data_IF_737477684164
#
_entry.id   IF_737477684164
#
_cell.length_a   1.000
_cell.length_b   1.000
_cell.length_c   1.000
_cell.angle_alpha   90.00
_cell.angle_beta   90.00
_cell.angle_gamma   90.00
#
_symmetry.space_group_name_H-M   'P 1'
#
loop_
_entity.id
_entity.type
_entity.pdbx_description
1 polymer ?
#
# COMPACT_ATOMS: atom_id res chain seq x y z
N UNK A 1 11.65 15.06 -6.03
CA UNK A 1 12.01 16.69 -5.34
C UNK A 1 11.43 17.28 -5.38
N UNK A 2 10.24 17.71 -6.86
CA UNK A 2 9.78 19.50 -6.42
C UNK A 2 8.67 19.15 -5.32
N UNK A 3 7.86 18.08 -5.34
CA UNK A 3 6.68 17.38 -4.93
C UNK A 3 7.33 17.87 -2.90
N UNK A 4 8.04 17.39 -2.65
CA UNK A 4 8.60 17.22 -1.01
C UNK A 4 8.94 18.97 -0.66
N UNK A 5 9.57 19.24 -1.46
CA UNK A 5 9.86 20.99 -1.24
C UNK A 5 9.13 21.77 -0.97
N UNK A 6 7.34 21.26 -1.58
CA UNK A 6 6.68 22.42 -1.56
C UNK A 6 5.73 22.12 -0.60
N UNK A 7 5.34 20.59 -0.22
CA UNK A 7 5.06 20.01 1.04
C UNK A 7 5.87 20.47 2.33
N UNK A 8 7.07 20.58 2.33
CA UNK A 8 7.70 21.50 3.51
C UNK A 8 7.46 22.83 3.56
N UNK A 9 7.39 23.74 2.24
CA UNK A 9 7.47 25.08 2.50
C UNK A 9 6.18 25.29 2.76
N UNK A 10 5.10 24.60 2.74
CA UNK A 10 3.55 24.67 2.77
C UNK A 10 3.34 24.32 4.43
N UNK A 11 4.40 23.08 5.13
CA UNK A 11 3.90 23.14 6.54
C UNK A 11 4.82 23.81 7.17
N UNK A 12 6.11 24.16 6.92
CA UNK A 12 6.65 25.66 7.33
C UNK A 12 5.71 26.71 7.54
N UNK A 13 5.16 26.90 6.93
CA UNK A 13 4.40 28.22 7.18
C UNK A 13 3.31 28.39 8.27
N UNK A 14 2.81 26.90 7.72
CA UNK A 14 1.74 26.28 8.98
C UNK A 14 2.30 26.49 10.44
N UNK A 15 3.29 26.13 10.51
CA UNK A 15 4.42 25.90 11.64
C UNK A 15 4.48 27.36 12.35
N UNK A 16 4.80 28.00 11.30
CA UNK A 16 5.47 29.66 11.59
C UNK A 16 3.70 30.49 11.86
N UNK A 17 2.86 29.60 11.65
CA UNK A 17 1.47 30.72 12.06
C UNK A 17 1.09 29.53 13.25
N UNK A 18 1.71 29.13 13.89
CA UNK A 18 0.90 28.61 15.55
C UNK A 18 0.65 29.37 16.39
N UNK A 19 -0.52 28.87 16.49
CA UNK A 19 -0.99 30.39 18.08
C UNK A 19 -0.28 30.29 19.41
N UNK A 20 0.76 31.33 19.51
CA UNK A 20 1.38 31.40 20.90
C UNK A 20 0.91 30.88 22.09
N UNK A 21 -0.31 30.64 22.19
CA UNK A 21 -0.94 30.18 23.30
C UNK A 21 -0.71 28.44 22.92
N UNK A 22 -0.70 27.72 22.00
CA UNK A 22 -0.70 26.36 21.99
C UNK A 22 1.07 26.44 22.19
N UNK A 23 2.23 27.05 21.98
CA UNK A 23 3.89 26.72 21.94
C UNK A 23 4.00 27.20 23.40
N UNK A 24 3.19 28.22 23.87
CA UNK A 24 3.51 28.42 25.22
C UNK A 24 3.31 27.66 26.37
N UNK A 25 1.56 26.32 25.96
CA UNK A 25 1.33 25.97 26.77
C UNK A 25 2.55 24.35 26.55
N UNK A 26 3.06 24.19 25.38
CA UNK A 26 4.27 23.56 25.45
C UNK A 26 5.80 23.59 26.38
N UNK A 27 5.94 25.21 26.09
CA UNK A 27 7.22 25.18 27.43
C UNK A 27 6.79 25.15 28.46
N UNK A 28 5.70 25.04 29.05
CA UNK A 28 5.05 24.92 30.69
C UNK A 28 5.13 23.08 30.82
N UNK A 29 5.07 22.36 29.76
CA UNK A 29 5.20 20.81 30.40
C UNK A 29 6.83 20.52 29.63
N UNK A 30 7.54 21.08 28.76
CA UNK A 30 8.74 20.04 28.17
C UNK A 30 9.57 21.28 28.54
N UNK A 31 10.53 21.40 29.66
CA UNK A 31 11.32 21.85 30.37
C UNK A 31 12.75 22.23 28.91
N UNK A 32 12.86 21.41 28.14
CA UNK A 32 13.77 21.46 27.07
C UNK A 32 13.16 22.85 25.80
N UNK A 33 12.14 23.04 25.99
CA UNK A 33 10.94 24.02 25.03
C UNK A 33 10.76 25.17 25.75
N UNK A 34 11.15 25.06 27.08
CA UNK A 34 10.78 26.57 27.83
C UNK A 34 12.05 27.94 27.74
N UNK A 35 13.47 27.60 27.07
CA UNK A 35 14.13 28.21 26.60
C UNK A 35 13.74 29.34 25.22
N UNK A 36 12.86 28.55 24.46
CA UNK A 36 12.20 29.23 23.33
C UNK A 36 10.78 29.77 23.25
N UNK A 37 10.86 31.09 22.22
CA UNK A 37 10.16 31.76 22.67
C UNK A 37 8.61 31.27 21.71
N UNK A 38 8.93 30.90 20.37
CA UNK A 38 8.04 30.53 19.55
C UNK A 38 8.65 29.17 18.80
N UNK A 39 7.84 28.61 17.93
CA UNK A 39 8.56 27.27 16.57
C UNK A 39 9.64 27.65 15.74
N UNK A 40 9.94 28.88 15.82
CA UNK A 40 10.88 29.53 14.68
C UNK A 40 12.61 29.84 15.31
N UNK A 41 12.53 29.44 16.68
CA UNK A 41 13.24 29.51 17.29
C UNK A 41 13.73 27.95 17.71
N UNK A 42 12.72 27.00 17.95
CA UNK A 42 13.02 26.19 17.88
C UNK A 42 13.95 25.25 16.82
N UNK A 43 13.23 25.64 15.47
CA UNK A 43 13.51 25.15 14.12
C UNK A 43 14.81 25.87 13.98
N UNK A 44 15.04 26.85 14.06
CA UNK A 44 16.65 27.57 14.21
C UNK A 44 17.88 26.45 14.60
N UNK A 45 17.42 26.12 16.25
CA UNK A 45 18.35 25.34 16.89
C UNK A 45 18.05 24.01 16.25
N UNK A 46 17.24 23.11 15.87
CA UNK A 46 17.49 21.91 14.70
C UNK A 46 18.34 22.22 13.56
N UNK A 47 18.14 23.47 13.00
CA UNK A 47 18.72 23.35 11.78
C UNK A 47 20.10 23.27 12.20
N UNK A 48 20.95 23.88 13.72
CA UNK A 48 22.10 24.05 13.70
C UNK A 48 23.04 22.24 13.32
N UNK A 49 23.72 22.24 12.53
CA UNK A 49 24.66 21.24 12.12
C UNK A 49 26.10 20.97 12.95
N UNK A 50 26.06 22.50 13.51
CA UNK A 50 27.32 22.08 14.42
C UNK A 50 27.42 20.68 15.25
N UNK A 51 28.35 19.80 15.83
CA UNK A 51 28.90 18.86 16.63
C UNK A 51 28.28 19.21 18.17
N UNK A 52 28.75 19.90 18.49
CA UNK A 52 28.26 21.00 19.68
C UNK A 52 27.05 20.54 20.17
N UNK A 53 26.27 20.63 19.29
CA UNK A 53 24.73 21.53 19.48
C UNK A 53 23.80 19.60 18.98
N UNK A 54 24.53 18.99 19.17
CA UNK A 54 24.25 17.59 18.96
C UNK A 54 22.91 17.55 20.00
N UNK A 55 23.32 16.92 21.43
CA UNK A 55 22.68 16.80 22.45
C UNK A 55 21.34 17.92 22.75
N UNK A 56 21.41 19.25 22.39
CA UNK A 56 20.28 19.84 22.16
C UNK A 56 19.10 19.82 20.96
N UNK A 57 19.74 19.18 20.26
CA UNK A 57 18.98 19.05 18.65
C UNK A 57 18.27 17.72 19.66
N UNK A 58 19.19 16.62 19.92
CA UNK A 58 18.28 15.47 20.38
C UNK A 58 17.37 15.78 21.19
N UNK A 59 17.36 16.53 22.62
CA UNK A 59 16.45 16.57 23.73
C UNK A 59 15.64 17.37 23.09
N UNK A 60 15.45 18.42 22.18
CA UNK A 60 14.72 19.24 21.47
C UNK A 60 13.69 18.11 20.77
N UNK A 61 14.32 17.52 19.91
CA UNK A 61 13.40 16.62 19.21
C UNK A 61 12.73 15.22 19.94
N UNK A 62 13.61 15.26 21.24
CA UNK A 62 12.34 13.71 22.09
C UNK A 62 11.37 15.03 22.92
N UNK A 63 11.82 16.43 23.39
CA UNK A 63 10.42 16.83 23.80
C UNK A 63 9.14 16.91 22.45
N UNK A 64 9.48 17.52 21.36
CA UNK A 64 8.59 17.46 20.24
C UNK A 64 7.85 16.57 20.37
N UNK A 65 8.96 15.05 19.85
CA UNK A 65 8.03 13.94 19.98
C UNK A 65 7.04 13.42 21.21
N UNK A 66 7.48 13.86 22.45
CA UNK A 66 6.50 14.17 23.63
C UNK A 66 5.37 14.69 23.36
N UNK A 67 5.64 15.80 23.24
CA UNK A 67 4.26 17.06 22.93
C UNK A 67 3.53 16.49 21.89
N UNK A 68 4.08 15.66 20.61
CA UNK A 68 2.84 15.20 19.17
C UNK A 68 2.28 14.01 20.21
N UNK A 69 2.83 13.19 21.06
CA UNK A 69 2.12 12.17 21.62
C UNK A 69 1.12 12.92 22.81
N UNK A 70 1.46 13.51 23.15
CA UNK A 70 0.94 14.40 24.07
C UNK A 70 -0.84 15.29 23.43
N UNK A 71 -0.75 15.84 22.10
CA UNK A 71 -1.47 16.52 21.20
C UNK A 71 -1.01 16.22 19.75
N UNK A 72 -1.59 14.67 19.34
CA UNK A 72 -1.33 13.81 18.10
C UNK A 72 -1.92 14.70 16.81
N UNK A 73 -3.20 15.98 16.91
CA UNK A 73 -3.39 16.36 16.01
C UNK A 73 -2.70 18.18 16.45
N UNK A 74 -1.67 18.35 17.00
CA UNK A 74 -1.31 19.82 17.13
C UNK A 74 -0.25 19.82 15.77
N UNK A 75 0.39 20.84 15.93
CA UNK A 75 1.38 21.32 14.99
C UNK A 75 3.15 20.61 14.93
N UNK A 76 2.95 19.80 16.49
CA UNK A 76 4.13 18.83 15.81
C UNK A 76 4.41 17.81 15.19
N UNK A 77 3.61 17.31 14.77
CA UNK A 77 4.09 16.59 13.40
C UNK A 77 4.65 17.17 12.54
N UNK A 78 4.07 18.23 12.26
CA UNK A 78 4.50 19.57 10.81
C UNK A 78 5.56 20.07 11.11
N UNK A 79 5.80 20.21 12.46
CA UNK A 79 7.01 21.30 12.86
C UNK A 79 8.46 19.73 13.05
N UNK A 80 8.42 18.61 13.48
CA UNK A 80 9.34 17.21 13.33
C UNK A 80 9.40 17.44 11.57
N UNK A 81 8.24 17.28 10.61
CA UNK A 81 8.76 17.64 9.29
C UNK A 81 9.58 18.54 8.67
N UNK A 82 9.14 19.22 9.09
CA UNK A 82 9.83 20.77 8.78
C UNK A 82 11.62 20.73 9.07
N UNK A 83 11.48 20.62 10.42
CA UNK A 83 12.92 20.53 10.99
C UNK A 83 14.12 19.19 10.63
N UNK A 84 13.55 18.01 10.34
CA UNK A 84 13.85 17.17 10.30
C UNK A 84 13.99 16.88 7.79
N UNK A 85 13.67 18.14 7.76
CA UNK A 85 13.59 18.59 5.84
C UNK A 85 15.00 18.19 5.37
N UNK A 86 16.66 18.59 6.01
CA UNK A 86 17.76 18.01 5.59
C UNK A 86 18.23 16.63 5.81
N UNK A 87 17.61 15.92 6.34
CA UNK A 87 17.52 14.35 6.35
C UNK A 87 16.72 13.69 5.30
N UNK A 88 15.46 14.11 4.73
CA UNK A 88 14.61 14.00 4.24
C UNK A 88 15.03 14.18 2.87
N UNK A 89 15.50 15.50 2.76
CA UNK A 89 16.16 15.65 1.11
C UNK A 89 17.29 15.31 0.73
N UNK A 90 18.01 14.51 1.72
CA UNK A 90 19.24 13.95 1.73
C UNK A 90 18.66 12.27 1.36
N UNK A 91 17.83 11.93 1.86
CA UNK A 91 17.42 10.29 1.75
C UNK A 91 16.78 10.58 0.67
N UNK A 92 15.85 11.29 0.40
CA UNK A 92 15.20 10.88 -1.52
C UNK A 92 16.10 11.79 -2.73
N UNK A 93 17.12 12.09 -2.16
CA UNK A 93 18.17 12.07 -3.07
C UNK A 93 19.01 11.08 -3.46
N UNK A 94 19.17 10.40 -2.45
CA UNK A 94 19.46 9.30 -2.70
C UNK A 94 19.31 7.56 -2.99
N UNK A 95 17.80 7.78 -3.68
CA UNK A 95 16.93 7.17 -3.95
C UNK A 95 16.99 6.88 -5.57
N UNK A 96 17.15 5.78 -5.84
CA UNK A 96 17.17 5.35 -7.07
C UNK A 96 16.47 4.24 -7.40
N UNK A 97 14.93 4.82 -7.96
CA UNK A 97 13.83 3.57 -8.36
C UNK A 97 13.20 3.84 -9.24
N UNK A 98 12.23 3.20 -10.12
CA UNK A 98 11.73 3.31 -11.10
C UNK A 98 10.54 3.80 -11.06
N UNK A 99 10.26 3.72 -9.59
CA UNK A 99 8.46 4.83 -8.64
C UNK A 99 8.87 6.16 -9.50
N UNK A 100 7.49 6.64 -10.35
CA UNK A 100 7.51 8.02 -10.34
C UNK A 100 8.01 8.94 -9.14
N UNK A 101 8.73 10.21 -9.39
CA UNK A 101 9.24 11.23 -8.52
C UNK A 101 8.20 11.16 -7.43
N UNK A 102 7.08 11.93 -7.59
CA UNK A 102 6.19 12.65 -7.07
C UNK A 102 5.97 11.47 -5.84
N UNK A 103 5.44 10.29 -6.08
CA UNK A 103 5.59 8.79 -5.58
C UNK A 103 6.73 8.78 -4.43
N UNK A 104 7.45 8.77 -5.00
CA UNK A 104 8.76 8.47 -4.05
C UNK A 104 8.92 9.77 -2.73
N UNK A 105 8.60 11.20 -3.34
CA UNK A 105 8.27 12.19 -2.63
C UNK A 105 7.13 12.04 -1.48
N UNK A 106 6.33 11.43 -1.87
CA UNK A 106 5.01 11.20 -1.04
C UNK A 106 5.81 10.08 0.35
N UNK A 107 6.14 8.49 -0.53
CA UNK A 107 6.60 7.85 0.17
C UNK A 107 7.54 7.98 1.44
N UNK A 108 8.62 8.67 0.87
CA UNK A 108 9.42 9.65 1.96
C UNK A 108 8.82 10.43 3.04
N UNK A 109 7.81 11.41 2.86
CA UNK A 109 6.91 11.85 3.60
C UNK A 109 5.82 10.82 4.83
N UNK A 110 5.67 9.86 4.42
CA UNK A 110 4.46 9.10 4.90
C UNK A 110 5.41 8.05 5.63
N UNK A 111 6.50 7.53 5.33
CA UNK A 111 7.48 6.58 5.91
C UNK A 111 8.43 7.26 7.17
N UNK A 112 8.12 9.11 7.33
CA UNK A 112 8.80 9.53 8.48
C UNK A 112 8.06 10.22 9.24
N UNK A 113 6.53 9.92 8.70
CA UNK A 113 5.38 9.96 9.93
C UNK A 113 4.96 8.95 10.43
N UNK A 114 5.20 7.71 9.46
CA UNK A 114 5.36 6.42 10.28
C UNK A 114 5.95 6.36 11.47
N UNK A 115 7.78 6.58 11.29
CA UNK A 115 8.72 6.47 11.76
C UNK A 115 8.47 7.32 13.18
N UNK A 116 7.98 8.64 13.05
CA UNK A 116 7.19 9.14 14.23
C UNK A 116 6.27 8.78 15.19
N UNK A 117 5.08 7.97 14.15
CA UNK A 117 4.44 7.42 15.12
C UNK A 117 4.69 6.44 15.81
N UNK A 118 5.81 5.81 15.79
CA UNK A 118 6.03 3.85 15.72
C UNK A 118 7.24 4.40 17.24
N UNK A 119 7.52 5.36 17.28
CA UNK A 119 8.84 5.94 18.40
C UNK A 119 7.86 6.44 19.39
N UNK A 120 8.11 5.64 20.59
CA UNK A 120 6.49 5.34 21.65
C UNK A 120 7.13 5.77 23.02
N UNK A 121 6.52 6.29 23.78
CA UNK A 121 6.79 7.32 25.06
C UNK A 121 8.10 5.91 26.07
N UNK A 122 8.10 4.66 26.20
CA UNK A 122 8.51 4.04 27.52
C UNK A 122 10.48 4.25 27.41
N UNK A 123 10.79 4.64 26.00
CA UNK A 123 12.12 4.12 25.63
C UNK A 123 12.69 5.33 24.53
N UNK A 124 12.25 6.95 25.10
CA UNK A 124 12.44 8.13 24.48
C UNK A 124 13.78 8.31 24.94
N UNK A 125 14.84 7.16 24.61
CA UNK A 125 16.10 7.16 25.01
C UNK A 125 17.07 8.21 23.94
N UNK A 126 18.42 8.28 24.37
CA UNK A 126 19.09 9.24 23.52
C UNK A 126 18.90 8.72 22.14
N UNK A 127 19.51 10.24 21.37
CA UNK A 127 19.68 9.64 19.93
C UNK A 127 18.05 9.44 19.17
N UNK A 128 17.20 10.27 19.42
CA UNK A 128 15.64 10.47 18.38
C UNK A 128 16.36 10.86 17.14
N UNK A 129 17.20 11.68 16.52
CA UNK A 129 17.43 12.55 15.07
C UNK A 129 17.69 10.60 15.01
N UNK A 130 18.79 9.89 15.23
CA UNK A 130 19.45 8.91 14.45
C UNK A 130 18.43 7.92 14.47
N UNK A 131 17.76 7.20 15.46
CA UNK A 131 16.41 6.74 15.31
C UNK A 131 15.56 6.89 14.60
N UNK A 132 14.80 8.39 14.12
CA UNK A 132 13.77 8.56 13.26
C UNK A 132 14.59 8.41 11.77
N UNK A 133 15.66 8.69 11.45
CA UNK A 133 16.35 8.34 10.18
C UNK A 133 16.87 6.83 10.01
N UNK A 134 16.83 5.96 10.81
CA UNK A 134 17.18 4.27 10.67
C UNK A 134 15.84 4.01 10.36
N UNK A 135 14.60 4.42 10.93
CA UNK A 135 12.99 3.76 11.19
C UNK A 135 12.84 4.45 9.34
N UNK A 136 12.38 5.68 9.40
CA UNK A 136 12.58 6.21 7.97
C UNK A 136 12.75 5.45 7.10
N UNK A 137 14.61 5.38 6.98
CA UNK A 137 15.02 4.63 6.09
C UNK A 137 14.46 3.13 5.71
N UNK A 138 14.52 2.55 6.62
CA UNK A 138 13.60 0.92 7.09
C UNK A 138 12.03 0.82 6.32
N UNK A 139 11.71 1.89 6.79
CA UNK A 139 10.27 1.84 5.63
C UNK A 139 10.30 2.22 4.57
N UNK A 140 10.85 3.03 3.77
CA UNK A 140 11.18 3.55 2.44
C UNK A 140 11.72 2.71 1.60
N UNK A 141 12.96 1.93 2.46
CA UNK A 141 13.64 0.98 2.07
C UNK A 141 12.43 -0.72 1.18
N UNK A 142 12.01 -0.77 2.46
CA UNK A 142 10.71 -1.81 2.52
C UNK A 142 9.79 -1.50 1.76
N UNK A 143 8.82 -0.44 1.28
CA UNK A 143 8.06 0.52 0.25
C UNK A 143 9.11 -0.62 -0.87
N UNK A 144 10.18 0.21 -1.78
CA UNK A 144 10.97 -0.11 -2.29
C UNK A 144 11.29 -1.53 -2.59
N UNK A 145 11.43 -2.26 -1.77
CA UNK A 145 11.32 -3.58 -1.98
C UNK A 145 10.25 -4.83 -2.61
N UNK A 146 9.30 -3.91 -1.90
CA UNK A 146 7.90 -4.65 -2.19
C UNK A 146 7.44 -4.17 -3.56
N UNK A 147 7.50 -3.10 -3.99
CA UNK A 147 7.36 -2.71 -5.40
C UNK A 147 8.19 -2.98 -6.44
N UNK A 148 9.44 -3.57 -6.26
CA UNK A 148 10.07 -3.87 -7.01
C UNK A 148 9.96 -5.69 -7.54
N UNK A 149 9.84 -6.26 -6.07
CA UNK A 149 9.37 -8.04 -6.20
C UNK A 149 7.71 -7.15 -6.89
N UNK A 150 7.20 -7.05 -6.87
CA UNK A 150 5.74 -6.61 -7.82
C UNK A 150 6.39 -6.83 -8.82
N UNK A 151 7.43 -4.98 -9.35
CA UNK A 151 7.62 -5.19 -10.50
C UNK A 151 8.29 -6.56 -11.58
N UNK A 152 9.14 -7.31 -10.09
CA UNK A 152 10.06 -8.78 -10.96
C UNK A 152 9.01 -9.79 -11.10
N UNK A 153 7.74 -9.89 -10.35
CA UNK A 153 6.46 -11.02 -10.84
C UNK A 153 5.48 -10.94 -11.82
N UNK A 154 5.49 -9.14 -11.85
CA UNK A 154 4.97 -8.48 -13.24
C UNK A 154 5.73 -9.16 -14.30
N UNK A 155 7.26 -9.02 -14.40
CA UNK A 155 8.05 -9.34 -15.76
C UNK A 155 7.93 -11.00 -15.88
N UNK A 156 8.03 -11.40 -14.50
CA UNK A 156 8.13 -12.99 -15.23
C UNK A 156 6.71 -13.43 -15.50
N UNK A 157 5.75 -12.70 -15.24
CA UNK A 157 4.41 -13.23 -15.39
C UNK A 157 4.32 -12.67 -16.96
N UNK A 158 4.73 -11.23 -17.19
CA UNK A 158 5.02 -11.52 -18.73
C UNK A 158 5.31 -12.37 -19.54
N UNK A 159 6.56 -12.86 -19.25
CA UNK A 159 7.61 -13.54 -20.08
C UNK A 159 7.05 -14.61 -20.27
N UNK A 160 6.12 -15.77 -19.12
CA UNK A 160 6.05 -16.85 -19.10
C UNK A 160 4.23 -16.70 -19.78
N UNK A 161 3.59 -15.19 -19.87
CA UNK A 161 2.55 -15.38 -20.98
C UNK A 161 3.00 -15.32 -22.42
N UNK A 162 4.11 -14.52 -22.59
CA UNK A 162 4.90 -14.78 -23.97
C UNK A 162 5.04 -15.97 -24.62
N UNK A 163 5.94 -16.95 -23.34
CA UNK A 163 6.31 -18.32 -23.72
C UNK A 163 5.10 -19.18 -24.08
N UNK A 164 4.24 -18.84 -23.40
CA UNK A 164 2.57 -19.42 -23.84
C UNK A 164 1.89 -18.71 -24.89
N UNK A 165 2.79 -17.57 -25.31
CA UNK A 165 2.13 -17.14 -27.28
C UNK A 165 2.75 -17.49 -28.10
N UNK A 166 3.68 -18.42 -28.34
CA UNK A 166 4.42 -18.89 -29.51
C UNK A 166 3.23 -20.07 -29.93
N UNK A 167 2.37 -19.96 -31.08
CA UNK A 167 1.50 -20.49 -31.81
C UNK A 167 1.87 -22.24 -32.11
N UNK A 168 1.17 -23.03 -31.62
CA UNK A 168 0.58 -24.01 -32.60
C UNK A 168 -0.22 -25.42 -31.41
N UNK A 169 -1.20 -25.46 -30.76
CA UNK A 169 -1.80 -26.09 -30.27
C UNK A 169 -3.47 -25.89 -30.62
N UNK A 170 -4.23 -25.99 -31.44
CA UNK A 170 -5.22 -25.71 -31.39
C UNK A 170 -6.39 -25.93 -30.34
N UNK A 171 -7.18 -24.82 -29.82
CA UNK A 171 -7.97 -24.44 -28.63
C UNK A 171 -9.10 -26.31 -28.92
N UNK A 172 -8.90 -27.30 -28.20
CA UNK A 172 -9.55 -28.32 -28.47
C UNK A 172 -9.28 -29.38 -27.39
N UNK A 173 -7.99 -29.78 -26.50
CA UNK A 173 -7.96 -30.56 -25.59
C UNK A 173 -7.94 -30.44 -24.25
N UNK A 174 -7.49 -29.40 -23.85
CA UNK A 174 -7.61 -28.82 -22.37
C UNK A 174 -8.44 -28.57 -21.55
N UNK A 175 -9.84 -28.93 -21.88
CA UNK A 175 -10.78 -29.03 -20.76
C UNK A 175 -11.79 -29.92 -20.46
N UNK A 176 -11.14 -31.31 -20.77
CA UNK A 176 -11.99 -32.26 -20.39
C UNK A 176 -12.19 -32.90 -18.68
N UNK A 177 -12.93 -31.79 -18.34
CA UNK A 177 -13.48 -32.30 -17.09
C UNK A 177 -14.84 -30.71 -16.63
N UNK A 178 -15.93 -30.99 -17.68
CA UNK A 178 -16.90 -30.96 -17.12
C UNK A 178 -17.19 -29.87 -15.67
N UNK A 179 -17.10 -30.45 -14.61
CA UNK A 179 -17.19 -29.72 -13.22
C UNK A 179 -16.50 -28.67 -13.54
N UNK A 180 -15.47 -27.85 -13.60
CA UNK A 180 -14.76 -26.46 -13.25
C UNK A 180 -15.84 -25.28 -14.22
N UNK A 181 -16.34 -25.68 -15.21
CA UNK A 181 -16.93 -24.67 -16.15
C UNK A 181 -17.98 -24.53 -15.27
N UNK A 182 -19.07 -25.44 -14.80
CA UNK A 182 -20.05 -25.31 -14.09
C UNK A 182 -19.84 -24.27 -12.58
N UNK A 183 -18.86 -24.66 -12.00
CA UNK A 183 -18.55 -24.24 -10.42
C UNK A 183 -17.56 -22.91 -10.88
N UNK A 184 -17.24 -22.40 -12.10
CA UNK A 184 -16.72 -20.84 -12.22
C UNK A 184 -18.23 -20.24 -12.76
N UNK A 185 -19.29 -20.75 -13.45
CA UNK A 185 -20.48 -20.30 -13.72
C UNK A 185 -21.10 -19.99 -12.06
N UNK A 186 -21.22 -21.17 -11.48
CA UNK A 186 -22.01 -20.72 -10.32
C UNK A 186 -21.25 -19.42 -9.20
N UNK A 187 -19.84 -19.84 -9.10
CA UNK A 187 -18.85 -19.00 -8.26
C UNK A 187 -19.05 -16.99 -8.85
N UNK A 188 -19.10 -17.17 -10.17
CA UNK A 188 -19.59 -16.34 -11.00
C UNK A 188 -21.05 -15.29 -10.48
N UNK A 189 -21.94 -16.54 -9.94
CA UNK A 189 -23.61 -15.92 -9.78
C UNK A 189 -23.14 -15.34 -8.70
N UNK A 190 -22.52 -16.03 -7.51
CA UNK A 190 -22.37 -15.74 -6.24
C UNK A 190 -21.31 -14.93 -5.93
N UNK A 191 -19.86 -14.73 -6.54
CA UNK A 191 -18.85 -14.08 -6.02
C UNK A 191 -19.15 -12.40 -6.60
N UNK A 192 -20.43 -12.17 -6.89
CA UNK A 192 -21.13 -10.86 -7.90
C UNK A 192 -21.00 -9.65 -6.75
N UNK A 193 -20.89 -10.06 -5.32
CA UNK A 193 -21.04 -9.02 -4.78
C UNK A 193 -20.25 -8.65 -3.70
N UNK A 194 -18.61 -9.36 -4.09
CA UNK A 194 -17.29 -8.58 -3.35
C UNK A 194 -15.84 -8.59 -4.20
N UNK A 195 -15.88 -7.47 -4.49
CA UNK A 195 -14.73 -6.96 -4.86
C UNK A 195 -14.12 -6.74 -6.15
N UNK A 196 -15.19 -7.06 -7.34
CA UNK A 196 -14.62 -6.59 -8.75
C UNK A 196 -15.02 -5.29 -8.97
N UNK A 197 -14.81 -4.83 -10.15
CA UNK A 197 -15.13 -3.94 -11.02
C UNK A 197 -16.49 -4.11 -11.56
N UNK A 198 -17.07 -2.97 -11.93
CA UNK A 198 -17.93 -3.20 -13.03
C UNK A 198 -17.72 -3.58 -14.25
N UNK A 199 -16.57 -2.72 -14.54
CA UNK A 199 -16.09 -3.25 -16.30
C UNK A 199 -15.46 -4.55 -16.19
N UNK A 200 -14.68 -5.17 -15.10
CA UNK A 200 -14.34 -6.49 -14.89
C UNK A 200 -15.31 -7.03 -15.03
N UNK A 201 -16.50 -7.02 -14.68
CA UNK A 201 -17.75 -8.00 -14.46
C UNK A 201 -18.21 -7.89 -15.71
N UNK A 202 -18.39 -6.61 -16.27
CA UNK A 202 -18.77 -6.96 -18.21
C UNK A 202 -18.44 -8.03 -18.76
N UNK A 203 -16.68 -7.55 -18.85
CA UNK A 203 -15.76 -8.25 -19.30
C UNK A 203 -15.79 -10.14 -19.14
N UNK A 204 -15.75 -10.07 -17.97
CA UNK A 204 -15.72 -11.57 -17.91
C UNK A 204 -16.92 -12.08 -17.94
N UNK A 205 -18.42 -11.83 -17.56
CA UNK A 205 -19.43 -12.06 -18.24
C UNK A 205 -19.89 -12.37 -20.03
N UNK A 206 -19.27 -11.37 -20.48
CA UNK A 206 -19.35 -11.36 -21.99
C UNK A 206 -18.20 -12.24 -22.66
N UNK A 207 -17.42 -13.10 -22.33
CA UNK A 207 -16.25 -13.63 -22.64
C UNK A 207 -16.39 -15.03 -21.71
N UNK A 208 -17.07 -15.17 -20.97
CA UNK A 208 -16.77 -16.48 -20.11
C UNK A 208 -18.24 -16.83 -20.03
N UNK A 209 -19.38 -16.37 -19.54
CA UNK A 209 -20.76 -16.51 -19.73
C UNK A 209 -21.29 -16.72 -21.00
N UNK A 210 -21.32 -15.82 -22.03
CA UNK A 210 -21.63 -16.05 -23.13
C UNK A 210 -20.59 -15.98 -24.17
N UNK A 211 -19.68 -16.75 -23.70
CA UNK A 211 -18.89 -17.32 -25.00
C UNK A 211 -17.99 -16.51 -25.91
N UNK A 212 -18.14 -14.85 -25.54
CA UNK A 212 -17.53 -13.97 -26.99
C UNK A 212 -16.14 -13.36 -26.67
N UNK A 213 -15.46 -13.99 -28.11
CA UNK A 213 -13.91 -13.44 -28.21
C UNK A 213 -14.17 -11.75 -28.02
N UNK A 214 -13.18 -11.80 -26.83
CA UNK A 214 -12.37 -10.65 -26.25
C UNK A 214 -12.07 -9.07 -27.70
N UNK A 215 -11.95 -10.17 -28.75
CA UNK A 215 -11.60 -8.75 -29.81
C UNK A 215 -13.04 -8.47 -30.51
N UNK A 216 -14.19 -9.02 -30.33
CA UNK A 216 -15.32 -8.88 -31.00
C UNK A 216 -16.30 -8.01 -29.87
N UNK A 217 -15.72 -8.33 -28.57
CA UNK A 217 -16.39 -7.63 -27.48
C UNK A 217 -15.39 -5.92 -27.49
N UNK A 218 -14.60 -5.82 -28.10
CA UNK A 218 -13.76 -4.32 -27.96
C UNK A 218 -13.81 -4.10 -29.32
N UNK A 219 -14.18 -4.45 -30.43
CA UNK A 219 -15.03 -4.12 -31.66
C UNK A 219 -16.30 -3.25 -31.62
N UNK A 220 -16.98 -4.15 -30.45
CA UNK A 220 -18.66 -3.38 -30.15
C UNK A 220 -18.51 -2.17 -29.41
N UNK A 221 -17.76 -2.40 -27.94
CA UNK A 221 -17.65 -1.10 -27.23
C UNK A 221 -16.51 -0.51 -27.56
N UNK A 222 -15.39 -0.11 -28.24
CA UNK A 222 -14.27 0.36 -28.29
C UNK A 222 -14.29 1.74 -29.40
N UNK A 223 -13.41 2.44 -28.98
CA UNK A 223 -13.28 3.40 -29.63
C UNK A 223 -13.04 3.54 -31.60
N UNK A 224 -13.34 4.41 -31.93
CA UNK A 224 -13.07 4.35 -33.73
C UNK A 224 -11.72 4.47 -34.29
N UNK A 225 -10.74 4.77 -33.08
CA UNK A 225 -9.32 4.34 -33.68
C UNK A 225 -8.69 3.17 -33.60
N UNK A 226 -8.00 2.69 -34.16
CA UNK A 226 -7.34 1.22 -34.25
C UNK A 226 -6.42 1.24 -32.74
N UNK A 227 -5.40 2.45 -32.56
CA UNK A 227 -4.70 2.57 -31.86
C UNK A 227 -5.19 1.98 -30.31
N UNK A 228 -6.36 3.75 -30.15
CA UNK A 228 -7.51 3.14 -29.13
C UNK A 228 -7.59 1.62 -28.78
N UNK A 229 -7.65 1.12 -29.81
CA UNK A 229 -8.74 0.00 -29.83
C UNK A 229 -7.63 -0.95 -29.03
N UNK A 230 -6.56 -1.33 -29.80
CA UNK A 230 -5.29 -2.01 -29.77
C UNK A 230 -5.28 -1.84 -27.96
N UNK A 231 -5.15 -0.98 -27.55
CA UNK A 231 -4.64 -0.33 -26.30
C UNK A 231 -6.09 -0.83 -25.19
N UNK A 232 -7.01 -0.66 -25.21
CA UNK A 232 -8.14 -1.35 -24.73
C UNK A 232 -8.62 -2.70 -24.74
N UNK A 233 -8.03 -3.09 -26.09
CA UNK A 233 -8.06 -4.48 -26.05
C UNK A 233 -7.14 -4.79 -24.48
N UNK A 234 -5.85 -4.76 -24.88
CA UNK A 234 -5.11 -5.19 -24.03
C UNK A 234 -4.97 -4.94 -22.52
N UNK A 235 -5.42 -3.78 -22.27
CA UNK A 235 -6.31 -3.29 -21.01
C UNK A 235 -6.94 -4.03 -20.56
N UNK A 236 -8.12 -4.72 -21.36
CA UNK A 236 -9.51 -5.31 -21.46
C UNK A 236 -9.14 -6.70 -21.28
N UNK A 237 -8.26 -7.44 -21.94
CA UNK A 237 -6.98 -8.84 -21.58
C UNK A 237 -6.43 -8.89 -20.53
N UNK A 238 -5.90 -7.69 -20.14
CA UNK A 238 -4.95 -7.98 -18.46
C UNK A 238 -6.27 -7.82 -17.30
N UNK A 239 -7.35 -7.07 -17.69
CA UNK A 239 -8.56 -7.22 -16.78
C UNK A 239 -9.09 -8.51 -16.64
N UNK A 240 -9.21 -9.10 -17.84
CA UNK A 240 -10.12 -10.28 -17.65
C UNK A 240 -9.06 -11.57 -16.78
N UNK A 241 -7.89 -11.52 -17.33
CA UNK A 241 -7.14 -12.73 -16.49
C UNK A 241 -6.75 -12.70 -15.05
N UNK A 242 -6.51 -11.12 -14.64
CA UNK A 242 -6.36 -11.19 -13.14
C UNK A 242 -7.96 -11.39 -12.87
N UNK A 243 -9.40 -10.86 -13.25
CA UNK A 243 -10.30 -11.59 -12.75
C UNK A 243 -10.84 -12.64 -12.83
N UNK A 244 -10.17 -13.66 -13.88
CA UNK A 244 -10.24 -14.76 -13.74
C UNK A 244 -9.06 -15.84 -12.53
N UNK A 245 -7.88 -15.23 -12.77
CA UNK A 245 -7.13 -15.70 -11.62
C UNK A 245 -7.84 -15.55 -10.36
N UNK A 246 -8.09 -14.20 -10.15
CA UNK A 246 -8.83 -14.05 -8.74
C UNK A 246 -10.24 -14.63 -8.31
N UNK A 247 -10.81 -15.40 -9.20
CA UNK A 247 -12.07 -16.20 -9.22
C UNK A 247 -11.41 -17.83 -9.16
N UNK A 248 -10.47 -18.05 -9.87
CA UNK A 248 -10.43 -19.44 -9.60
C UNK A 248 -9.68 -19.37 -8.01
N UNK A 249 -8.69 -18.51 -7.15
CA UNK A 249 -7.95 -18.45 -6.34
C UNK A 249 -9.49 -18.50 -5.26
N UNK A 250 -10.85 -17.84 -5.39
CA UNK A 250 -11.52 -17.78 -4.49
C UNK A 250 -12.26 -19.47 -4.42
N UNK A 251 -11.93 -20.15 -5.71
CA UNK A 251 -12.58 -21.31 -6.02
C UNK A 251 -11.73 -22.20 -4.94
N UNK A 252 -10.66 -21.82 -4.82
CA UNK A 252 -9.57 -23.12 -4.16
C UNK A 252 -9.30 -22.66 -2.83
N UNK A 253 -9.84 -21.19 -2.83
CA UNK A 253 -9.58 -20.30 -0.87
C UNK A 253 -10.92 -19.56 -1.02
N UNK A 254 -12.04 -19.90 -0.71
CA UNK A 254 -13.23 -19.17 -0.31
C UNK A 254 -13.26 -18.85 0.90
N UNK A 255 -12.98 -17.51 0.66
CA UNK A 255 -13.32 -16.19 1.53
C UNK A 255 -14.25 -16.62 2.66
N UNK A 256 -14.20 -16.42 3.90
CA UNK A 256 -15.49 -17.10 5.10
C UNK A 256 -16.92 -16.57 4.78
N UNK A 257 -16.72 -15.53 4.19
CA UNK A 257 -18.30 -14.98 3.83
C UNK A 257 -18.68 -15.82 2.37
N UNK A 258 -18.26 -17.18 1.73
CA UNK A 258 -18.49 -17.48 0.80
C UNK A 258 -18.11 -19.03 1.48
N UNK A 259 -17.52 -19.11 2.23
CA UNK A 259 -17.51 -20.65 3.43
C UNK A 259 -18.39 -21.00 3.64
N UNK A 260 -19.79 -20.75 3.59
CA UNK A 260 -20.84 -21.57 4.60
C UNK A 260 -21.44 -22.58 2.99
N UNK A 261 -20.98 -24.00 4.05
CA UNK A 261 -21.50 -25.14 2.76
C UNK A 261 -20.65 -25.58 1.39
N UNK A 262 -19.49 -25.39 1.14
CA UNK A 262 -18.66 -27.10 0.63
C UNK A 262 -18.79 -28.06 1.74
N UNK A 263 -19.78 -28.95 1.85
CA UNK A 263 -20.16 -30.47 2.86
C UNK A 263 -18.78 -30.78 3.26
N UNK A 264 -18.30 -30.70 4.75
CA UNK A 264 -17.60 -31.37 5.02
C UNK A 264 -18.15 -32.77 5.00
N UNK A 265 -16.99 -34.07 4.76
CA UNK A 265 -17.56 -35.70 4.86
C UNK A 265 -17.83 -35.82 6.41
N UNK A 266 -18.71 -36.71 6.52
CA UNK A 266 -19.25 -36.52 7.73
C UNK A 266 -18.17 -38.18 8.47
N UNK A 267 -17.74 -38.05 9.43
CA UNK A 267 -16.92 -38.68 10.01
C UNK A 267 -17.92 -40.15 10.16
N UNK A 268 -17.24 -41.37 9.64
CA UNK A 268 -17.90 -42.86 9.41
C UNK A 268 -18.45 -42.71 10.91
N UNK A 269 -19.95 -43.05 11.15
CA UNK A 269 -20.47 -43.60 11.73
C UNK A 269 -20.42 -45.02 11.85
N UNK A 270 -19.86 -45.59 12.97
CA UNK A 270 -19.50 -47.01 13.25
C UNK A 270 -20.91 -47.23 13.49
N UNK A 271 -21.80 -48.29 12.65
CA UNK A 271 -22.92 -49.24 13.37
C UNK A 271 -22.44 -49.82 13.85
N UNK A 272 -22.99 -49.88 14.97
CA UNK A 272 -23.46 -50.96 16.10
C UNK A 272 -23.68 -52.43 15.70
N UNK A 273 -23.24 -53.36 16.07
CA UNK A 273 -23.63 -54.73 15.47
C UNK A 273 -24.82 -55.12 16.08
N UNK A 274 -26.10 -55.42 15.83
CA UNK A 274 -27.17 -55.72 16.09
C UNK A 274 -27.01 -57.26 16.99
N UNK A 275 -27.68 -56.95 18.21
CA UNK A 275 -27.38 -58.27 19.27
C UNK A 275 -28.89 -58.13 18.69
N UNK A 276 -29.10 -59.77 18.44
CA UNK A 276 -31.00 -60.03 17.62
C UNK A 276 -30.88 -61.68 18.60
N UNK A 277 -31.82 -61.89 19.20
CA UNK A 277 -32.39 -62.93 20.45
C UNK A 277 -32.61 -64.08 19.96
N UNK A 278 -32.06 -64.99 20.98
CA UNK A 278 -32.66 -66.49 21.40
C UNK A 278 -31.71 -66.87 22.73
#
# INVERSE_FOLDING_TARGET
MKGLRVVIAHLRREVLAVSPRRFEAARTRQPELAPHEDAASVLAVLADSREDTYPARDALSAALLREHQLQPKGPWRSLLVVAFEPMLGHLRGRLVSTVPGDELDQTVICSFLLAVDELAPRNVSHHVPIRLRQRTQRHVFRFLRKERQEEHDEADFERLAAQEAEPDVAPGEALATGQGESDLKELLRRGWEVGLSPQSKRVVQATVLDGMPLRKYVAQCGPDSAEAREQLYQRLKRARSRALRRLRWFAEHPPPQLAFRFGAPQPATESPRTRSPA
#
